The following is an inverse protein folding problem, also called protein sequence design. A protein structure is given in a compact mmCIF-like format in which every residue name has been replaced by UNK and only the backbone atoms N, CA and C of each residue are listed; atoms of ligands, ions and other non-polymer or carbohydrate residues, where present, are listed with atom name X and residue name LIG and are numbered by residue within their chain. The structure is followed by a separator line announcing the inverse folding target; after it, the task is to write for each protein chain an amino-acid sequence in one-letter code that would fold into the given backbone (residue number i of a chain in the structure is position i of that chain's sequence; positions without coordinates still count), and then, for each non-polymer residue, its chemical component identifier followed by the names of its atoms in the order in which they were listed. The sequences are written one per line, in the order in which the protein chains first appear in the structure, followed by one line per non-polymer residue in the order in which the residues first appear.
data_IF_813060008736
#
_entry.id   IF_813060008736
#
_cell.length_a   1.000
_cell.length_b   1.000
_cell.length_c   1.000
_cell.angle_alpha   90.00
_cell.angle_beta   90.00
_cell.angle_gamma   90.00
#
_symmetry.space_group_name_H-M   'P 1'
#
loop_
_entity.id
_entity.type
_entity.pdbx_description
1 polymer ?
#
# COMPACT_ATOMS: atom_id res chain seq x y z
N UNK A 1 -11.45 -13.14 -16.27
CA UNK A 1 -10.51 -13.62 -15.02
C UNK A 1 -11.08 -14.65 -13.88
N UNK A 2 -10.51 -15.59 -13.73
CA UNK A 2 -10.58 -16.63 -12.60
C UNK A 2 -10.45 -16.21 -11.23
N UNK A 3 -11.52 -16.88 -10.29
CA UNK A 3 -11.38 -16.79 -9.12
C UNK A 3 -9.76 -17.15 -8.32
N UNK A 4 -8.92 -17.93 -9.05
CA UNK A 4 -8.04 -18.42 -8.41
C UNK A 4 -6.70 -17.00 -9.12
N UNK A 5 -6.83 -16.60 -10.05
CA UNK A 5 -6.33 -15.24 -10.78
C UNK A 5 -6.56 -14.56 -9.64
N UNK A 6 -7.87 -14.15 -9.47
CA UNK A 6 -7.61 -12.78 -8.34
C UNK A 6 -7.38 -13.10 -7.24
N UNK A 7 -7.47 -14.26 -6.57
CA UNK A 7 -7.00 -14.48 -5.35
C UNK A 7 -5.49 -14.18 -5.02
N UNK A 8 -4.82 -14.60 -6.67
CA UNK A 8 -2.97 -14.83 -6.24
C UNK A 8 -2.71 -13.40 -6.42
N UNK A 9 -3.84 -12.63 -6.82
CA UNK A 9 -3.85 -11.16 -7.50
C UNK A 9 -3.42 -10.28 -5.85
N UNK A 10 -4.80 -11.01 -5.09
CA UNK A 10 -4.89 -10.10 -3.76
C UNK A 10 -3.54 -10.53 -2.84
N UNK A 11 -3.57 -12.03 -2.92
CA UNK A 11 -2.19 -12.36 -2.12
C UNK A 11 -0.85 -11.23 -2.15
N UNK A 12 -0.97 -10.83 -3.60
CA UNK A 12 0.18 -10.29 -3.94
C UNK A 12 0.46 -8.82 -3.31
N UNK A 13 -0.35 -8.25 -3.79
CA UNK A 13 -0.73 -7.00 -3.46
C UNK A 13 -0.85 -7.07 -1.52
N UNK A 14 -1.67 -7.83 -0.85
CA UNK A 14 -1.28 -8.13 0.59
C UNK A 14 0.17 -8.01 1.28
N UNK A 15 0.94 -8.93 0.16
CA UNK A 15 2.16 -9.07 0.56
C UNK A 15 3.08 -7.95 0.47
N UNK A 16 2.58 -6.71 -0.75
CA UNK A 16 3.43 -5.99 -1.09
C UNK A 16 3.04 -4.83 0.05
N UNK A 17 1.82 -4.52 0.75
CA UNK A 17 1.40 -3.80 1.60
C UNK A 17 1.90 -4.07 2.80
N UNK A 18 1.91 -5.20 3.22
CA UNK A 18 2.86 -5.69 4.10
C UNK A 18 3.89 -5.01 4.34
N UNK A 19 4.96 -4.92 3.26
CA UNK A 19 6.55 -4.76 2.99
C UNK A 19 6.08 -3.16 3.32
N UNK A 20 5.52 -2.80 2.48
CA UNK A 20 5.17 -1.16 2.34
C UNK A 20 5.25 -0.49 4.20
N UNK A 21 4.02 -1.64 4.71
CA UNK A 21 4.12 -0.59 6.25
C UNK A 21 5.03 -0.92 6.50
N UNK A 22 6.01 -1.93 6.66
CA UNK A 22 7.13 -2.24 7.70
C UNK A 22 8.10 -1.27 7.27
N UNK A 23 8.30 -0.79 5.82
CA UNK A 23 9.28 -0.30 5.76
C UNK A 23 8.89 1.98 6.27
N UNK A 24 7.48 1.73 6.25
CA UNK A 24 7.09 3.17 6.71
C UNK A 24 7.04 2.89 8.09
N UNK A 25 7.66 2.10 8.99
CA UNK A 25 7.22 1.94 10.16
C UNK A 25 8.82 1.98 10.41
N UNK A 26 9.70 1.69 9.81
CA UNK A 26 11.28 1.62 9.59
C UNK A 26 11.90 3.03 9.39
N UNK A 27 11.14 4.01 8.40
CA UNK A 27 11.27 5.37 8.47
C UNK A 27 10.74 6.30 9.77
N UNK A 28 9.80 6.16 10.19
CA UNK A 28 9.17 6.81 11.30
C UNK A 28 10.15 6.79 12.36
N UNK A 29 10.22 5.22 12.55
CA UNK A 29 11.57 5.32 13.53
C UNK A 29 12.74 6.13 13.66
N UNK A 30 13.28 5.93 12.31
CA UNK A 30 14.57 6.62 12.11
C UNK A 30 14.32 8.18 12.14
N UNK A 31 13.04 8.72 11.58
CA UNK A 31 12.85 10.17 11.63
C UNK A 31 12.89 10.63 12.99
N UNK A 32 12.72 9.85 14.13
CA UNK A 32 12.42 10.25 15.66
C UNK A 32 14.00 10.70 16.04
N UNK A 33 15.06 9.90 15.53
CA UNK A 33 16.28 10.12 15.75
C UNK A 33 17.05 10.78 15.30
N UNK A 34 16.52 11.35 14.08
CA UNK A 34 17.52 12.54 13.01
C UNK A 34 17.47 13.97 13.45
N UNK A 35 18.01 14.42 13.47
CA UNK A 35 18.45 16.09 13.30
C UNK A 35 17.32 16.79 12.08
N UNK A 36 16.23 17.59 12.32
CA UNK A 36 15.04 17.84 11.48
C UNK A 36 16.12 18.63 10.53
N UNK A 37 16.18 19.07 9.19
CA UNK A 37 16.21 19.81 8.27
C UNK A 37 17.97 19.44 8.06
N UNK A 38 17.59 18.64 8.13
CA UNK A 38 19.15 17.43 7.11
C UNK A 38 18.32 16.62 5.81
N UNK A 39 19.63 16.81 5.17
CA UNK A 39 19.50 16.17 3.88
C UNK A 39 18.68 14.54 3.43
N UNK A 40 19.33 14.17 4.76
CA UNK A 40 18.88 12.58 5.17
C UNK A 40 16.89 12.74 5.30
N UNK A 41 17.07 13.68 6.65
CA UNK A 41 15.52 13.80 6.81
C UNK A 41 14.36 13.95 5.61
N UNK A 42 15.26 15.12 4.31
CA UNK A 42 14.69 15.00 3.38
C UNK A 42 14.35 14.13 2.57
N UNK A 43 15.30 13.05 2.16
CA UNK A 43 15.73 12.17 1.74
C UNK A 43 14.44 10.69 2.44
N UNK A 44 13.95 10.58 3.90
CA UNK A 44 13.33 9.77 4.22
C UNK A 44 11.78 10.43 3.81
N UNK A 45 11.79 11.62 3.60
CA UNK A 45 10.62 11.88 3.73
C UNK A 45 9.91 11.93 2.24
N UNK A 46 10.91 11.81 1.05
CA UNK A 46 10.41 11.43 -0.25
C UNK A 46 10.22 9.84 -0.36
N UNK A 47 11.03 9.35 0.67
CA UNK A 47 10.47 8.01 0.38
C UNK A 47 9.12 7.37 1.15
N UNK A 48 8.74 8.00 2.47
CA UNK A 48 7.79 7.95 3.08
C UNK A 48 6.57 8.11 1.76
N UNK A 49 6.60 9.51 1.07
CA UNK A 49 5.73 9.73 0.47
C UNK A 49 5.40 9.08 -0.68
N UNK A 50 6.49 9.07 -1.16
CA UNK A 50 5.98 7.56 -2.13
C UNK A 50 6.12 6.20 -1.79
N UNK A 51 6.77 5.81 -1.03
CA UNK A 51 5.78 4.40 -0.20
C UNK A 51 4.04 4.41 -0.06
N UNK A 52 3.87 6.01 0.52
CA UNK A 52 2.25 5.96 1.01
C UNK A 52 1.33 6.00 -0.14
N UNK A 53 1.93 6.41 -1.36
CA UNK A 53 1.18 6.35 -2.99
C UNK A 53 1.33 5.82 -3.45
N UNK A 54 2.26 4.56 -3.62
CA UNK A 54 2.21 3.22 -3.80
C UNK A 54 1.33 2.21 -3.25
N UNK A 55 1.16 2.15 -1.49
CA UNK A 55 0.23 1.99 -0.68
C UNK A 55 -1.29 2.06 -1.25
N UNK A 56 -1.56 3.34 -1.66
CA UNK A 56 -2.49 3.90 -1.63
C UNK A 56 -3.06 3.29 -2.95
N UNK A 57 -2.33 3.45 -4.01
CA UNK A 57 -2.88 2.59 -5.30
C UNK A 57 -2.92 1.20 -4.85
N UNK A 58 -2.02 0.33 -4.38
CA UNK A 58 -2.10 -1.09 -4.20
C UNK A 58 -3.51 -1.31 -3.42
N UNK A 59 -4.04 -0.64 -2.36
CA UNK A 59 -4.93 -0.75 -1.58
C UNK A 59 -6.44 -0.20 -2.64
N UNK A 60 -6.24 0.82 -3.61
CA UNK A 60 -7.45 0.88 -4.34
C UNK A 60 -7.60 -0.51 -5.76
N UNK A 61 -6.62 -1.17 -5.64
CA UNK A 61 -6.47 -1.92 -6.48
C UNK A 61 -6.35 -3.38 -6.22
N UNK A 62 -7.14 -3.34 -4.60
CA UNK A 62 -7.19 -4.28 -4.19
C UNK A 62 -8.56 -4.17 -3.92
N UNK A 63 -9.03 -2.69 -3.70
CA UNK A 63 -10.26 -2.85 -3.65
C UNK A 63 -11.47 -2.82 -5.06
N UNK A 64 -10.66 -2.45 -5.64
CA UNK A 64 -11.20 -2.95 -7.39
C UNK A 64 -11.07 -4.39 -7.37
N UNK A 65 -10.10 -5.04 -7.08
CA UNK A 65 -10.57 -6.68 -7.37
C UNK A 65 -11.66 -7.53 -6.81
N UNK A 66 -11.38 -7.09 -5.08
CA UNK A 66 -12.90 -7.28 -4.26
C UNK A 66 -14.26 -7.02 -4.64
N UNK A 67 -13.90 -5.97 -4.82
CA UNK A 67 -15.43 -4.90 -4.84
C UNK A 67 -16.42 -5.59 -6.32
N UNK A 68 -15.57 -5.98 -7.13
CA UNK A 68 -16.19 -6.12 -8.50
C UNK A 68 -17.38 -6.79 -8.71
N UNK A 69 -16.82 -8.10 -8.30
CA UNK A 69 -17.99 -8.88 -7.91
C UNK A 69 -18.94 -9.01 -6.72
N UNK A 70 -18.54 -8.12 -5.92
CA UNK A 70 -19.46 -7.72 -4.49
C UNK A 70 -20.34 -6.91 -5.16
N UNK A 71 -19.69 -5.57 -6.08
CA UNK A 71 -20.78 -4.14 -5.90
C UNK A 71 -21.50 -4.75 -7.04
N UNK A 72 -21.12 -5.64 -8.16
CA UNK A 72 -21.99 -6.51 -9.25
C UNK A 72 -23.11 -6.39 -8.15
N UNK A 73 -22.50 -7.56 -7.45
CA UNK A 73 -24.08 -8.47 -6.83
C UNK A 73 -24.68 -7.72 -6.27
N UNK A 74 -24.18 -7.09 -5.25
CA UNK A 74 -24.89 -5.53 -4.37
C UNK A 74 -25.86 -4.50 -4.99
N UNK A 75 -25.52 -4.20 -5.70
CA UNK A 75 -26.50 -3.40 -6.97
C UNK A 75 -26.79 -3.90 -7.93
N UNK A 76 -27.47 -4.89 -8.36
CA UNK A 76 -28.09 -5.92 -8.96
C UNK A 76 -29.28 -6.31 -8.10
N UNK A 77 -29.51 -6.04 -7.15
CA UNK A 77 -30.39 -5.81 -6.58
C UNK A 77 -31.12 -4.42 -5.78
#
# INVERSE_FOLDING_TARGET
MSYAMRAAQIDKIDEELEDIDYKLDEIAEQLEYMEQGTDEVYNLLDEKEQLEQRKEQLEQDKSDLTSFGWTAWNNGF
#
